data_IF_201471312742
#
_entry.id   IF_201471312742
#
_cell.length_a   1.000
_cell.length_b   1.000
_cell.length_c   1.000
_cell.angle_alpha   90.00
_cell.angle_beta   90.00
_cell.angle_gamma   90.00
#
_symmetry.space_group_name_H-M   'P 1'
#
loop_
_entity.id
_entity.type
_entity.pdbx_description
1 polymer ?
#
# COMPACT_ATOMS: atom_id res chain seq x y z
N UNK A 1 -20.54 2.53 35.48
CA UNK A 1 -20.31 0.68 35.01
C UNK A 1 -19.11 0.96 33.83
N UNK A 2 -17.90 0.46 34.74
CA UNK A 2 -16.97 0.66 33.89
C UNK A 2 -16.95 -0.77 32.56
N UNK A 3 -16.38 -0.47 31.45
CA UNK A 3 -16.99 -1.59 30.26
C UNK A 3 -15.03 -1.86 30.68
N UNK A 4 -14.99 -3.32 31.11
CA UNK A 4 -13.27 -3.69 30.86
C UNK A 4 -12.80 -3.93 29.13
N UNK A 5 -11.92 -2.70 28.57
CA UNK A 5 -11.44 -3.26 27.30
C UNK A 5 -10.79 -4.50 27.58
N UNK A 6 -11.20 -5.41 26.64
CA UNK A 6 -10.22 -6.69 26.49
C UNK A 6 -8.76 -5.94 25.73
N UNK A 7 -7.61 -6.72 26.43
CA UNK A 7 -5.97 -6.15 26.00
C UNK A 7 -6.13 -7.21 25.38
N UNK A 8 -5.36 -6.40 23.77
CA UNK A 8 -5.01 -7.54 22.48
C UNK A 8 -3.96 -8.43 22.72
N UNK A 9 -4.59 -9.81 22.89
CA UNK A 9 -3.43 -10.67 23.28
C UNK A 9 -2.05 -10.46 21.99
N UNK A 10 -0.90 -9.78 21.98
CA UNK A 10 -0.22 -10.01 21.90
C UNK A 10 0.58 -11.21 21.82
N UNK A 11 0.73 -11.84 20.85
CA UNK A 11 1.65 -13.23 20.73
C UNK A 11 3.05 -13.00 21.58
N UNK A 12 2.58 -13.64 22.33
CA UNK A 12 3.94 -13.78 23.27
C UNK A 12 5.76 -14.21 22.84
N UNK A 13 5.80 -14.40 21.34
CA UNK A 13 6.48 -14.87 20.79
C UNK A 13 7.73 -13.57 20.61
N UNK A 14 7.09 -12.16 20.62
CA UNK A 14 8.19 -11.17 20.71
C UNK A 14 8.03 -10.55 21.83
N UNK A 15 8.19 -11.30 22.92
CA UNK A 15 8.49 -10.53 24.44
C UNK A 15 10.21 -10.75 24.47
N UNK A 16 10.83 -10.06 24.95
CA UNK A 16 12.02 -9.72 24.74
C UNK A 16 12.14 -10.80 25.94
N UNK A 17 13.65 -11.82 26.06
CA UNK A 17 14.41 -12.67 26.94
C UNK A 17 13.98 -12.09 28.45
N UNK A 18 13.96 -10.98 28.99
CA UNK A 18 14.21 -10.72 29.95
C UNK A 18 12.49 -10.80 31.03
N UNK A 19 11.25 -10.71 30.20
CA UNK A 19 10.04 -10.60 30.26
C UNK A 19 9.44 -12.36 30.53
N UNK A 20 10.62 -13.30 29.72
CA UNK A 20 9.59 -14.73 29.49
C UNK A 20 10.56 -15.39 30.34
N UNK A 21 11.56 -14.60 31.03
CA UNK A 21 11.92 -15.02 32.96
C UNK A 21 10.97 -14.55 33.49
N UNK A 22 10.09 -14.00 34.06
CA UNK A 22 9.20 -13.82 34.72
C UNK A 22 7.78 -14.63 34.76
N UNK A 23 7.76 -15.50 33.52
CA UNK A 23 5.95 -16.16 33.43
C UNK A 23 6.20 -17.46 34.54
N UNK A 24 5.73 -18.01 35.09
CA UNK A 24 5.19 -19.34 35.41
C UNK A 24 5.96 -20.31 34.70
N UNK A 25 6.24 -21.42 35.78
CA UNK A 25 6.13 -22.93 34.67
C UNK A 25 5.37 -23.28 33.88
N UNK A 26 3.94 -23.27 34.41
CA UNK A 26 2.91 -23.51 33.97
C UNK A 26 2.80 -22.59 32.42
N UNK A 27 2.66 -21.37 32.17
CA UNK A 27 2.57 -20.41 31.40
C UNK A 27 3.61 -20.62 30.35
N UNK A 28 4.99 -21.35 30.31
CA UNK A 28 5.89 -21.32 29.82
C UNK A 28 5.68 -22.79 29.26
N UNK A 29 5.15 -24.02 29.65
CA UNK A 29 4.95 -25.08 29.01
C UNK A 29 3.68 -25.11 27.93
N UNK A 30 2.88 -24.15 28.62
CA UNK A 30 1.41 -23.91 27.41
C UNK A 30 2.45 -23.43 26.28
N UNK A 31 3.22 -21.96 26.26
CA UNK A 31 3.95 -21.12 24.93
C UNK A 31 4.83 -22.46 24.40
N UNK A 32 5.06 -23.37 25.14
CA UNK A 32 6.11 -24.33 24.41
C UNK A 32 4.94 -25.22 23.90
N UNK A 33 4.65 -25.76 24.19
CA UNK A 33 3.43 -26.86 23.24
C UNK A 33 2.92 -25.92 22.54
N UNK A 34 1.91 -24.44 22.50
CA UNK A 34 1.59 -24.16 21.35
C UNK A 34 2.83 -23.46 20.55
N UNK A 35 4.07 -23.69 20.05
CA UNK A 35 5.00 -23.50 19.82
C UNK A 35 5.24 -24.76 18.94
N UNK A 36 5.17 -25.89 19.10
CA UNK A 36 5.58 -27.21 18.89
C UNK A 36 4.20 -27.35 17.96
N UNK A 37 2.94 -26.77 18.03
CA UNK A 37 1.78 -27.48 17.56
C UNK A 37 2.16 -26.71 15.98
N UNK A 38 2.59 -25.32 16.46
CA UNK A 38 2.68 -24.36 15.10
C UNK A 38 4.04 -24.97 14.53
N UNK A 39 5.03 -25.34 14.89
CA UNK A 39 5.81 -26.10 13.99
C UNK A 39 5.58 -27.17 13.46
N UNK A 40 4.44 -28.47 13.76
CA UNK A 40 4.31 -29.64 13.45
C UNK A 40 3.38 -28.75 12.00
N UNK A 41 2.28 -28.17 12.67
CA UNK A 41 1.40 -27.38 11.35
C UNK A 41 2.14 -27.30 9.75
N UNK A 42 3.38 -26.40 10.54
CA UNK A 42 4.18 -25.98 9.23
C UNK A 42 4.97 -26.93 8.43
N UNK A 43 5.48 -28.47 9.19
CA UNK A 43 5.46 -29.27 8.16
C UNK A 43 5.12 -30.45 7.30
N UNK A 44 3.61 -30.20 7.35
CA UNK A 44 2.35 -30.77 6.95
C UNK A 44 1.75 -29.69 5.86
N UNK A 45 2.40 -28.69 5.69
CA UNK A 45 1.47 -28.00 4.65
C UNK A 45 2.60 -27.28 3.58
N UNK A 46 2.54 -27.87 2.53
CA UNK A 46 3.70 -27.53 1.48
C UNK A 46 3.09 -25.81 0.81
N UNK A 47 4.11 -25.22 0.49
CA UNK A 47 3.71 -23.63 -0.04
C UNK A 47 2.93 -23.53 -0.72
N UNK A 48 1.37 -22.92 -0.93
CA UNK A 48 1.17 -22.78 -2.08
C UNK A 48 1.77 -21.94 -2.94
N UNK A 49 1.78 -22.40 -4.47
CA UNK A 49 2.81 -21.75 -4.65
C UNK A 49 1.92 -20.38 -5.97
N UNK A 50 1.70 -19.65 -5.88
CA UNK A 50 0.99 -18.59 -6.99
C UNK A 50 1.97 -18.79 -8.14
N UNK A 51 1.83 -18.85 -9.15
CA UNK A 51 1.87 -19.06 -10.50
C UNK A 51 2.27 -17.73 -11.27
N UNK A 52 3.43 -17.19 -11.01
CA UNK A 52 3.62 -15.76 -11.95
C UNK A 52 2.97 -15.33 -12.84
N UNK A 53 2.23 -14.26 -13.50
CA UNK A 53 1.88 -13.23 -14.35
C UNK A 53 2.70 -13.32 -15.71
N UNK A 54 3.85 -13.77 -15.82
CA UNK A 54 4.23 -13.76 -16.74
C UNK A 54 4.00 -14.83 -17.86
N UNK A 55 3.34 -15.43 -19.21
CA UNK A 55 3.12 -15.93 -20.07
C UNK A 55 4.27 -16.08 -20.87
N UNK A 56 4.93 -16.88 -20.11
CA UNK A 56 6.20 -17.50 -20.97
C UNK A 56 6.08 -19.12 -19.91
N UNK A 57 5.51 -20.09 -21.08
CA UNK A 57 5.47 -21.50 -20.30
C UNK A 57 6.88 -21.95 -19.80
N UNK A 58 6.86 -22.21 -19.02
CA UNK A 58 8.52 -22.92 -18.12
C UNK A 58 8.81 -24.17 -18.97
N UNK A 59 8.08 -24.16 -20.43
CA UNK A 59 8.52 -25.61 -21.08
C UNK A 59 9.38 -24.78 -21.93
N UNK A 60 9.47 -23.61 -22.96
CA UNK A 60 9.90 -23.08 -23.67
C UNK A 60 9.42 -23.12 -24.92
N UNK A 61 8.01 -23.48 -25.20
CA UNK A 61 7.34 -24.32 -26.44
C UNK A 61 6.44 -22.98 -26.57
N UNK A 62 6.79 -22.44 -27.68
CA UNK A 62 5.53 -20.99 -28.27
C UNK A 62 4.44 -21.67 -28.18
N UNK A 63 3.36 -21.09 -27.77
CA UNK A 63 2.11 -21.68 -27.35
C UNK A 63 1.20 -21.49 -29.12
N UNK A 64 0.48 -22.45 -29.53
CA UNK A 64 -0.07 -22.45 -30.91
C UNK A 64 -1.03 -20.85 -30.50
N UNK A 65 -0.55 -20.33 -31.84
CA UNK A 65 -0.76 -19.35 -32.03
C UNK A 65 -2.38 -18.93 -32.53
N UNK A 66 -2.37 -17.33 -31.66
CA UNK A 66 -3.48 -16.75 -32.33
C UNK A 66 -5.00 -17.45 -33.59
N UNK A 67 -6.02 -17.56 -32.71
CA UNK A 67 -7.50 -18.40 -32.80
C UNK A 67 -7.79 -17.72 -31.84
N UNK A 68 -8.07 -18.54 -30.62
CA UNK A 68 -9.43 -18.14 -30.56
C UNK A 68 -8.85 -17.63 -28.83
N UNK A 69 -9.39 -16.63 -28.52
CA UNK A 69 -9.66 -16.13 -26.44
C UNK A 69 -10.79 -16.80 -25.84
N UNK A 70 -10.74 -18.07 -25.68
CA UNK A 70 -11.09 -18.61 -24.60
C UNK A 70 -10.47 -18.85 -23.69
N UNK A 71 -11.56 -18.03 -22.37
CA UNK A 71 -10.96 -17.67 -21.36
C UNK A 71 -10.01 -18.93 -20.57
N UNK A 72 -8.96 -18.28 -20.21
CA UNK A 72 -7.88 -18.52 -19.46
C UNK A 72 -8.39 -19.23 -18.30
N UNK A 73 -9.29 -19.55 -17.52
CA UNK A 73 -10.04 -19.40 -15.95
C UNK A 73 -10.45 -20.97 -16.03
N UNK A 74 -10.61 -21.77 -17.41
CA UNK A 74 -11.29 -23.02 -17.25
C UNK A 74 -10.74 -24.03 -17.61
N UNK A 75 -9.23 -24.42 -17.90
CA UNK A 75 -8.84 -25.32 -18.35
C UNK A 75 -8.34 -26.00 -16.89
N UNK A 76 -8.50 -26.70 -16.59
CA UNK A 76 -7.92 -27.93 -15.65
C UNK A 76 -6.04 -27.66 -16.06
N UNK A 77 -5.06 -27.48 -15.45
CA UNK A 77 -3.50 -27.34 -16.32
C UNK A 77 -3.45 -28.40 -15.84
N UNK A 78 -3.33 -29.49 -17.00
CA UNK A 78 -3.01 -30.72 -17.09
C UNK A 78 -1.25 -29.87 -17.16
N UNK A 79 -0.56 -30.37 -15.22
CA UNK A 79 0.80 -30.22 -15.11
C UNK A 79 1.44 -30.85 -16.02
N UNK A 80 2.13 -30.40 -16.59
CA UNK A 80 3.15 -31.00 -17.40
C UNK A 80 4.47 -31.94 -16.37
N UNK A 81 4.51 -33.26 -16.15
CA UNK A 81 5.00 -33.83 -15.16
C UNK A 81 6.78 -33.12 -15.14
N UNK A 82 7.31 -32.82 -16.45
CA UNK A 82 8.71 -31.88 -16.54
C UNK A 82 8.07 -30.40 -15.49
N UNK A 83 7.57 -29.61 -16.12
CA UNK A 83 7.21 -28.59 -15.31
C UNK A 83 7.17 -28.70 -14.02
N UNK A 84 6.28 -30.04 -13.08
CA UNK A 84 6.23 -30.23 -12.20
C UNK A 84 7.62 -30.51 -11.35
N UNK A 85 8.51 -31.43 -12.49
CA UNK A 85 9.47 -31.60 -11.34
C UNK A 85 11.12 -30.35 -11.49
N UNK A 86 10.89 -29.24 -12.25
CA UNK A 86 11.51 -28.23 -12.42
C UNK A 86 10.36 -27.57 -11.15
N UNK A 87 9.57 -27.40 -10.55
CA UNK A 87 9.12 -26.30 -10.07
C UNK A 87 9.51 -26.87 -8.27
N UNK A 88 9.26 -28.13 -8.66
CA UNK A 88 9.73 -29.24 -7.34
C UNK A 88 11.31 -29.00 -7.08
N UNK A 89 12.27 -29.11 -7.93
CA UNK A 89 13.55 -28.65 -7.89
C UNK A 89 14.08 -27.32 -7.39
N UNK A 90 13.31 -26.27 -8.08
CA UNK A 90 13.40 -25.20 -7.69
C UNK A 90 12.42 -24.41 -5.78
N UNK A 91 11.69 -25.47 -5.66
CA UNK A 91 11.36 -25.23 -4.27
C UNK A 91 12.25 -25.94 -3.50
N UNK A 92 13.02 -26.94 -3.94
CA UNK A 92 13.66 -28.02 -2.98
C UNK A 92 15.37 -26.82 -2.95
N UNK A 93 15.47 -26.31 -3.65
CA UNK A 93 16.78 -25.32 -3.98
C UNK A 93 16.60 -24.17 -3.30
N UNK A 94 15.47 -23.29 -3.21
CA UNK A 94 15.16 -22.58 -2.48
C UNK A 94 14.86 -22.99 -1.15
N UNK A 95 14.47 -24.29 -0.65
CA UNK A 95 14.02 -24.46 1.05
C UNK A 95 15.72 -24.56 1.10
N UNK A 96 16.83 -25.09 0.82
CA UNK A 96 17.60 -25.40 1.10
C UNK A 96 18.55 -24.41 1.27
N UNK A 97 18.79 -22.88 0.48
CA UNK A 97 19.45 -22.06 0.70
C UNK A 97 18.63 -21.51 1.86
N UNK A 98 17.50 -21.23 1.95
CA UNK A 98 16.70 -20.73 3.17
C UNK A 98 17.41 -20.98 4.80
N UNK A 99 17.88 -22.58 4.49
CA UNK A 99 18.08 -23.46 5.50
C UNK A 99 19.36 -22.89 6.18
N UNK A 100 20.37 -22.90 4.42
CA UNK A 100 21.73 -22.26 5.03
C UNK A 100 22.24 -20.90 5.62
N UNK A 101 20.79 -20.20 5.06
CA UNK A 101 21.21 -19.07 5.29
C UNK A 101 20.05 -17.76 5.83
N UNK A 102 19.42 -18.21 6.71
CA UNK A 102 17.80 -17.50 7.63
C UNK A 102 18.06 -16.47 7.65
N UNK A 103 18.98 -15.56 7.42
CA UNK A 103 19.66 -13.79 7.99
C UNK A 103 19.09 -13.30 6.12
N UNK A 104 19.19 -13.85 5.50
CA UNK A 104 19.38 -13.19 3.72
C UNK A 104 17.70 -13.39 3.13
N UNK A 105 17.11 -14.43 3.95
CA UNK A 105 15.53 -15.07 3.38
C UNK A 105 14.53 -13.85 3.36
N UNK A 106 14.69 -12.73 4.02
CA UNK A 106 13.17 -11.66 4.42
C UNK A 106 14.13 -10.71 4.30
N UNK A 107 15.28 -9.88 4.23
CA UNK A 107 15.77 -8.56 3.83
C UNK A 107 15.35 -7.50 2.38
N UNK A 108 14.02 -7.56 2.28
CA UNK A 108 13.58 -6.89 1.33
C UNK A 108 15.19 -5.79 1.49
N UNK A 109 15.34 -5.37 0.16
CA UNK A 109 16.80 -4.14 0.45
C UNK A 109 15.84 -3.08 1.02
N UNK A 110 16.58 -2.47 2.41
CA UNK A 110 15.99 -1.48 3.05
C UNK A 110 16.48 0.24 1.70
N UNK A 111 15.43 0.68 1.55
CA UNK A 111 15.94 2.00 0.80
C UNK A 111 17.07 2.39 1.94
N UNK A 112 18.32 2.46 1.33
CA UNK A 112 19.66 3.07 2.12
C UNK A 112 18.95 4.63 1.96
N UNK A 113 18.61 5.30 2.80
CA UNK A 113 18.62 7.17 2.88
C UNK A 113 20.10 7.24 2.31
N UNK A 114 20.07 8.17 1.21
CA UNK A 114 20.97 8.91 -0.18
C UNK A 114 21.77 9.34 0.13
N UNK A 115 22.74 8.57 1.40
CA UNK A 115 24.27 9.49 1.86
C UNK A 115 24.84 9.72 0.91
N UNK A 116 25.39 8.73 0.41
CA UNK A 116 26.36 8.56 -1.04
C UNK A 116 25.67 9.62 -1.99
N UNK A 117 24.45 9.45 -1.87
CA UNK A 117 24.06 10.96 -3.20
C UNK A 117 23.98 12.14 -2.75
N UNK A 118 23.84 12.02 -1.39
CA UNK A 118 23.93 13.68 -0.60
C UNK A 118 25.50 14.47 -0.73
N UNK A 119 26.39 13.45 -0.50
CA UNK A 119 27.54 13.62 -0.75
C UNK A 119 28.39 13.95 -2.39
N UNK A 120 27.89 13.15 -2.65
CA UNK A 120 28.08 13.43 -4.58
C UNK A 120 27.23 14.72 -5.02
N UNK A 121 26.24 15.13 -5.17
CA UNK A 121 25.45 16.39 -5.04
C UNK A 121 26.16 18.04 -4.43
N UNK A 122 26.45 17.51 -3.01
CA UNK A 122 27.46 18.69 -2.57
C UNK A 122 28.76 19.27 -3.13
N UNK A 123 29.58 17.70 -3.66
CA UNK A 123 30.64 18.16 -4.32
C UNK A 123 30.65 18.74 -5.88
N UNK A 124 29.28 18.48 -6.67
CA UNK A 124 28.52 19.02 -7.88
C UNK A 124 28.70 20.08 -7.80
N UNK A 125 28.04 20.69 -6.47
CA UNK A 125 27.66 21.78 -6.23
C UNK A 125 28.79 22.65 -5.83
N UNK A 126 29.13 22.46 -4.73
CA UNK A 126 30.02 23.00 -3.86
C UNK A 126 32.00 22.87 -4.83
N UNK A 127 32.07 22.22 -5.35
CA UNK A 127 33.50 21.69 -6.09
C UNK A 127 34.17 21.42 -4.97
N UNK A 128 33.85 20.62 -4.06
CA UNK A 128 34.85 20.45 -2.79
C UNK A 128 34.23 19.39 -1.96
N UNK A 129 34.84 18.54 -1.99
CA UNK A 129 34.54 16.89 -0.82
C UNK A 129 33.74 17.67 0.27
N UNK A 130 32.86 16.70 0.52
CA UNK A 130 31.61 16.81 2.15
C UNK A 130 32.40 16.20 3.20
N UNK A 131 32.63 17.02 3.78
CA UNK A 131 33.69 16.99 5.04
C UNK A 131 32.73 16.67 6.19
N UNK A 132 31.85 16.21 6.54
CA UNK A 132 30.66 15.65 7.27
C UNK A 132 29.04 15.84 6.59
N UNK A 133 28.98 14.59 6.69
CA UNK A 133 27.29 13.76 6.11
C UNK A 133 26.47 14.29 7.53
N UNK A 134 25.31 14.60 7.93
CA UNK A 134 24.78 14.39 9.45
C UNK A 134 23.08 14.17 8.85
N UNK A 135 22.58 12.75 9.32
CA UNK A 135 20.84 12.88 9.52
C UNK A 135 20.61 13.11 10.53
N UNK A 136 19.85 14.18 10.42
CA UNK A 136 18.66 15.09 10.93
C UNK A 136 17.52 14.40 10.95
N UNK A 137 16.79 13.82 11.82
CA UNK A 137 15.54 13.60 12.45
C UNK A 137 14.23 14.77 12.38
N UNK A 138 13.74 14.99 11.46
CA UNK A 138 12.21 15.98 11.74
C UNK A 138 11.38 15.07 12.30
N UNK A 139 10.83 15.77 13.56
CA UNK A 139 9.74 15.27 13.94
C UNK A 139 8.29 16.46 13.19
N UNK A 140 7.71 15.53 12.35
CA UNK A 140 6.34 15.81 11.65
C UNK A 140 5.34 15.88 12.36
N UNK A 141 4.17 17.12 12.56
CA UNK A 141 3.12 16.28 13.71
C UNK A 141 2.09 15.80 12.50
N UNK A 142 0.89 14.90 13.35
CA UNK A 142 -0.08 13.71 13.10
C UNK A 142 -1.13 14.07 13.81
N UNK A 143 -2.31 14.53 12.49
CA UNK A 143 -3.80 13.85 13.14
C UNK A 143 -3.65 12.63 14.19
N UNK A 144 -3.96 12.63 15.77
CA UNK A 144 -4.13 11.89 16.51
C UNK A 144 -5.20 10.82 15.86
N UNK A 145 -6.30 11.42 15.53
CA UNK A 145 -7.37 10.65 14.93
C UNK A 145 -7.68 11.39 13.64
N UNK A 146 -9.12 10.51 12.85
CA UNK A 146 -9.47 11.33 11.61
C UNK A 146 -10.49 10.63 11.51
N UNK A 147 -11.30 11.75 11.03
CA UNK A 147 -12.86 11.06 10.74
C UNK A 147 -13.29 10.57 9.70
N UNK A 148 -13.76 9.51 10.04
CA UNK A 148 -13.95 8.38 8.35
C UNK A 148 -14.87 8.48 8.20
N UNK A 149 -15.01 8.51 6.05
CA UNK A 149 -16.19 9.30 5.47
C UNK A 149 -16.09 7.89 4.75
N UNK A 150 -15.61 7.59 4.43
CA UNK A 150 -16.02 6.22 3.43
C UNK A 150 -14.88 5.58 2.38
N UNK A 151 -15.21 4.43 1.66
CA UNK A 151 -13.80 4.18 0.53
C UNK A 151 -14.24 4.93 -0.65
N UNK A 152 -13.24 5.44 -1.03
CA UNK A 152 -12.59 6.25 -2.17
C UNK A 152 -13.16 5.62 -3.09
N UNK A 153 -13.73 5.95 -3.92
CA UNK A 153 -14.15 5.18 -5.44
C UNK A 153 -13.14 5.83 -6.39
N UNK A 154 -13.52 7.15 -6.56
CA UNK A 154 -12.95 8.15 -7.84
C UNK A 154 -12.60 9.58 -7.92
N UNK A 155 -11.46 9.90 -8.09
CA UNK A 155 -10.92 11.20 -8.38
C UNK A 155 -10.79 11.87 -9.42
N UNK A 156 -11.57 13.03 -9.50
CA UNK A 156 -11.68 14.11 -10.66
C UNK A 156 -10.51 14.95 -10.72
N UNK A 157 -9.46 15.25 -11.93
CA UNK A 157 -8.41 15.72 -11.96
C UNK A 157 -7.62 16.47 -12.89
N UNK A 158 -7.86 17.81 -12.93
CA UNK A 158 -7.81 18.82 -14.37
C UNK A 158 -5.88 18.58 -14.11
N UNK A 159 -5.20 18.16 -14.79
CA UNK A 159 -3.72 17.85 -14.99
C UNK A 159 -3.52 18.96 -16.14
N UNK A 160 -4.28 19.75 -17.41
CA UNK A 160 -3.65 20.91 -18.11
C UNK A 160 -4.75 21.41 -18.81
N UNK A 161 -4.82 22.30 -19.52
CA UNK A 161 -6.32 23.47 -19.94
C UNK A 161 -7.33 22.48 -20.40
N UNK A 162 -7.86 21.74 -19.51
CA UNK A 162 -9.40 21.53 -19.87
C UNK A 162 -9.42 19.84 -19.80
N UNK A 163 -8.43 19.31 -19.62
CA UNK A 163 -7.95 17.83 -19.69
C UNK A 163 -8.68 16.84 -18.33
N UNK A 164 -9.50 16.98 -18.15
CA UNK A 164 -10.06 15.88 -16.76
C UNK A 164 -9.80 14.68 -17.00
N UNK A 165 -9.28 14.26 -16.24
CA UNK A 165 -8.72 13.21 -16.00
C UNK A 165 -9.35 11.78 -14.83
N UNK A 166 -9.76 11.10 -14.81
CA UNK A 166 -10.30 10.22 -14.28
C UNK A 166 -9.55 9.35 -13.67
N UNK A 167 -9.37 9.08 -12.25
CA UNK A 167 -8.48 8.10 -11.45
C UNK A 167 -9.86 6.89 -10.60
N UNK A 168 -9.25 5.94 -10.73
CA UNK A 168 -10.33 4.88 -10.09
C UNK A 168 -9.67 3.84 -8.72
N UNK A 169 -10.27 4.09 -7.82
CA UNK A 169 -9.51 3.53 -6.95
C UNK A 169 -9.89 1.78 -7.00
N UNK A 170 -9.62 0.68 -6.03
CA UNK A 170 -10.28 -0.92 -5.66
C UNK A 170 -11.40 -0.07 -4.74
N UNK A 171 -12.26 -1.06 -5.51
CA UNK A 171 -13.82 -1.27 -4.73
C UNK A 171 -13.64 -1.99 -3.62
N UNK A 172 -12.66 -3.29 -3.37
CA UNK A 172 -12.63 -4.40 -2.32
C UNK A 172 -11.44 -4.78 -2.09
N UNK A 173 -11.04 -5.17 -1.21
CA UNK A 173 -10.03 -5.75 -0.79
C UNK A 173 -8.53 -5.22 0.08
N UNK A 174 -7.55 -5.43 0.10
CA UNK A 174 -6.02 -4.83 0.61
C UNK A 174 -5.68 -3.45 0.19
N UNK A 175 -6.38 -3.31 -1.43
CA UNK A 175 -5.96 -2.28 -2.34
C UNK A 175 -7.17 -1.24 -2.16
N UNK A 176 -7.84 -1.00 -1.12
CA UNK A 176 -9.28 -0.07 -0.89
C UNK A 176 -8.45 1.34 -0.30
N UNK A 177 -8.45 2.23 -0.57
CA UNK A 177 -8.13 3.48 -0.09
C UNK A 177 -9.59 3.93 1.00
N UNK A 178 -9.48 4.80 2.03
CA UNK A 178 -10.09 5.16 2.52
C UNK A 178 -10.38 7.19 2.77
N UNK A 179 -11.40 7.27 2.42
CA UNK A 179 -11.10 8.87 2.37
C UNK A 179 -11.59 9.44 3.76
N UNK A 180 -10.88 10.17 4.16
CA UNK A 180 -10.82 10.65 6.09
C UNK A 180 -10.89 11.78 6.06
N UNK A 181 -11.11 12.51 6.80
CA UNK A 181 -11.50 14.29 7.53
C UNK A 181 -10.35 14.24 8.85
N UNK A 182 -9.87 15.82 8.65
CA UNK A 182 -9.09 15.98 9.80
C UNK A 182 -10.75 16.69 11.23
N UNK A 183 -9.90 16.82 11.90
CA UNK A 183 -11.54 16.51 13.42
C UNK A 183 -12.36 17.84 12.83
N UNK A 184 -11.52 18.66 12.54
CA UNK A 184 -12.39 20.01 12.12
C UNK A 184 -13.38 20.18 10.83
N UNK A 185 -13.33 18.86 10.34
CA UNK A 185 -13.76 18.85 8.47
C UNK A 185 -12.66 19.77 7.54
N UNK A 186 -11.71 20.56 7.81
CA UNK A 186 -11.47 21.32 6.89
C UNK A 186 -10.41 20.82 6.00
N UNK A 187 -9.47 19.30 6.27
CA UNK A 187 -8.31 19.09 5.43
C UNK A 187 -9.20 17.68 4.82
N UNK A 188 -9.23 16.79 3.44
CA UNK A 188 -9.46 15.38 3.28
C UNK A 188 -8.18 15.23 3.58
N UNK A 189 -7.88 13.60 3.69
CA UNK A 189 -6.87 12.73 3.81
C UNK A 189 -7.20 11.28 2.78
N UNK A 190 -6.57 10.57 1.93
CA UNK A 190 -7.00 9.31 1.89
C UNK A 190 -5.18 8.26 2.20
N UNK A 191 -6.24 7.59 2.95
CA UNK A 191 -5.60 6.43 4.52
C UNK A 191 -5.71 5.10 3.99
N UNK A 192 -4.42 4.57 3.69
CA UNK A 192 -4.56 3.18 2.89
C UNK A 192 -4.68 2.72 1.80
N UNK A 193 -4.85 1.31 1.31
CA UNK A 193 -4.80 1.16 0.02
C UNK A 193 -3.71 1.08 -0.37
N UNK A 194 -3.69 1.06 -2.21
CA UNK A 194 -3.17 1.29 -3.19
C UNK A 194 -3.44 2.70 -3.81
N UNK A 195 -2.25 3.61 -3.86
CA UNK A 195 -2.91 5.12 -4.20
C UNK A 195 -1.73 5.54 -4.97
N UNK A 196 -1.18 4.10 -5.83
CA UNK A 196 0.03 4.25 -6.67
C UNK A 196 -0.85 4.72 -7.75
N UNK A 197 -0.04 6.07 -8.77
CA UNK A 197 -0.63 6.03 -9.76
C UNK A 197 0.33 6.55 -11.16
N UNK A 198 0.24 6.14 -12.17
CA UNK A 198 0.96 6.34 -13.31
C UNK A 198 0.82 7.51 -13.86
N UNK A 199 2.37 8.18 -13.58
CA UNK A 199 2.56 9.64 -13.35
C UNK A 199 2.94 9.50 -15.63
N UNK A 200 3.14 8.64 -16.06
CA UNK A 200 2.68 8.50 -17.63
C UNK A 200 2.09 8.93 -18.30
N UNK A 201 1.08 7.98 -18.28
CA UNK A 201 -0.40 8.68 -18.43
C UNK A 201 -1.17 9.27 -18.23
N UNK A 202 -0.30 9.84 -17.30
CA UNK A 202 -0.54 11.36 -16.72
C UNK A 202 0.14 12.68 -17.76
N UNK A 203 1.22 11.94 -18.40
CA UNK A 203 2.17 12.79 -18.73
C UNK A 203 3.11 13.70 -18.29
N UNK A 204 3.01 13.35 -17.16
CA UNK A 204 3.89 14.13 -16.35
C UNK A 204 5.17 13.29 -15.74
N UNK A 205 5.90 12.16 -16.93
CA UNK A 205 6.91 11.31 -16.74
C UNK A 205 7.70 12.39 -16.98
N UNK A 206 7.96 13.03 -17.81
CA UNK A 206 8.87 14.09 -18.50
C UNK A 206 9.29 14.76 -17.73
N UNK A 207 8.68 14.92 -16.45
CA UNK A 207 9.80 16.23 -15.20
C UNK A 207 10.79 14.62 -14.36
N UNK A 208 11.74 15.84 -14.31
CA UNK A 208 12.76 14.66 -13.52
C UNK A 208 11.94 14.50 -12.06
N UNK A 209 12.84 13.11 -11.28
CA UNK A 209 12.08 12.48 -10.62
C UNK A 209 12.03 13.52 -9.24
N UNK A 210 11.08 14.31 -8.84
CA UNK A 210 10.89 14.88 -7.52
C UNK A 210 10.20 13.74 -6.63
N UNK A 211 10.47 14.14 -5.54
CA UNK A 211 9.80 13.39 -4.51
C UNK A 211 8.13 13.69 -4.25
N UNK A 212 8.13 15.19 -4.67
CA UNK A 212 6.46 15.27 -4.66
C UNK A 212 5.85 16.19 -6.07
N UNK A 213 5.13 15.45 -6.95
CA UNK A 213 4.35 16.36 -7.92
C UNK A 213 3.44 16.65 -7.64
N UNK A 214 2.94 17.55 -8.48
CA UNK A 214 1.26 18.34 -8.64
C UNK A 214 1.03 17.62 -9.95
N UNK A 215 -0.32 16.63 -9.57
CA UNK A 215 -0.72 16.20 -10.70
C UNK A 215 -1.87 17.15 -11.60
N UNK A 216 -2.35 17.83 -10.39
CA UNK A 216 -3.44 18.68 -11.27
C UNK A 216 -4.49 19.37 -10.25
N UNK A 217 -5.78 19.91 -10.37
CA UNK A 217 -6.43 21.12 -9.92
C UNK A 217 -7.37 19.65 -9.24
N UNK A 218 -8.06 18.99 -8.54
CA UNK A 218 -9.30 18.19 -8.06
C UNK A 218 -10.28 18.83 -8.43
N UNK A 219 -11.34 18.24 -9.35
CA UNK A 219 -12.32 19.20 -9.37
C UNK A 219 -13.88 18.29 -8.87
N UNK A 220 -13.36 16.82 -8.22
CA UNK A 220 -14.36 16.10 -7.90
C UNK A 220 -13.66 14.93 -7.12
N UNK A 221 -14.50 14.32 -6.55
CA UNK A 221 -14.34 12.96 -5.87
C UNK A 221 -15.27 12.53 -5.39
N UNK A 222 -15.65 10.86 -5.59
CA UNK A 222 -16.52 10.01 -5.45
C UNK A 222 -16.27 8.98 -4.34
N UNK A 223 -16.74 8.67 -3.33
CA UNK A 223 -16.58 8.00 -2.10
C UNK A 223 -18.09 7.18 -1.91
N UNK A 224 -17.73 6.02 -1.66
CA UNK A 224 -19.06 5.11 -1.17
C UNK A 224 -18.93 4.99 0.52
N UNK A 225 -20.08 5.15 1.06
CA UNK A 225 -20.24 5.40 2.08
C UNK A 225 -22.01 5.14 2.75
N UNK A 226 -22.06 4.79 3.81
CA UNK A 226 -23.77 4.77 4.74
C UNK A 226 -24.35 6.04 4.94
N UNK A 227 -25.18 6.85 4.65
CA UNK A 227 -25.57 7.84 5.32
C UNK A 227 -27.21 7.97 5.98
N UNK A 228 -27.69 8.45 7.49
CA UNK A 228 -28.49 8.11 7.55
C UNK A 228 -29.86 8.77 6.90
N UNK A 229 -29.30 9.55 6.04
CA UNK A 229 -30.68 10.21 5.10
C UNK A 229 -30.77 9.48 4.48
N UNK A 230 -30.26 8.76 3.94
CA UNK A 230 -30.41 7.07 2.73
C UNK A 230 -30.96 6.17 3.70
N UNK A 231 -31.00 5.77 4.79
CA UNK A 231 -31.93 4.74 5.24
C UNK A 231 -30.28 4.08 5.77
N UNK A 232 -29.21 4.70 5.79
CA UNK A 232 -28.03 3.95 6.12
C UNK A 232 -27.80 2.56 5.13
N UNK A 233 -28.05 3.00 4.03
CA UNK A 233 -27.54 2.23 2.32
C UNK A 233 -26.49 2.48 2.08
N UNK A 234 -25.37 1.57 1.78
CA UNK A 234 -24.46 1.96 0.63
C UNK A 234 -24.81 2.66 -0.10
N UNK A 235 -24.18 3.68 -0.71
CA UNK A 235 -24.23 4.50 -2.01
C UNK A 235 -22.99 5.74 -2.12
N UNK A 236 -22.73 5.48 -3.53
CA UNK A 236 -22.01 6.48 -4.11
C UNK A 236 -21.90 7.77 -4.22
N UNK A 237 -21.20 8.95 -2.97
CA UNK A 237 -21.50 10.37 -2.84
C UNK A 237 -20.61 11.18 -3.93
N UNK A 238 -21.13 11.40 -4.60
CA UNK A 238 -20.15 12.52 -5.63
C UNK A 238 -20.22 13.87 -5.45
N UNK A 239 -18.99 14.42 -5.01
CA UNK A 239 -18.73 16.03 -4.39
C UNK A 239 -17.89 17.06 -5.61
N UNK A 240 -18.46 17.72 -6.39
CA UNK A 240 -17.63 18.49 -6.77
C UNK A 240 -17.02 20.08 -6.16
N UNK A 241 -16.04 20.02 -6.87
CA UNK A 241 -14.36 21.23 -6.41
C UNK A 241 -15.10 22.02 -6.71
N UNK A 242 -14.79 23.61 -5.98
CA UNK A 242 -14.82 24.69 -7.17
C UNK A 242 -16.39 25.19 -7.60
N UNK A 243 -17.24 24.89 -6.97
CA UNK A 243 -18.61 25.52 -7.40
C UNK A 243 -18.31 26.63 -7.01
N UNK A 244 -19.40 27.73 -8.10
CA UNK A 244 -19.52 28.81 -7.55
C UNK A 244 -17.92 30.06 -7.95
N UNK A 245 -16.95 29.86 -8.70
CA UNK A 245 -15.73 30.28 -8.74
C UNK A 245 -14.87 29.77 -7.84
N UNK A 246 -14.78 29.37 -6.42
CA UNK A 246 -14.10 29.03 -5.54
C UNK A 246 -12.80 28.19 -5.72
N UNK A 247 -11.69 28.34 -4.81
CA UNK A 247 -9.95 27.73 -5.16
C UNK A 247 -10.45 25.79 -5.14
N UNK A 248 -9.83 25.15 -6.30
CA UNK A 248 -10.31 24.20 -6.49
C UNK A 248 -8.95 23.70 -5.37
N UNK A 249 -8.99 22.32 -4.54
CA UNK A 249 -7.75 21.46 -4.17
C UNK A 249 -7.00 21.10 -4.98
N UNK A 250 -5.23 21.49 -4.77
CA UNK A 250 -4.35 20.71 -6.22
C UNK A 250 -4.32 19.43 -5.77
N UNK A 251 -4.19 18.20 -6.51
CA UNK A 251 -3.67 17.04 -6.21
C UNK A 251 -2.57 17.08 -5.89
N UNK A 252 -2.04 16.76 -4.79
CA UNK A 252 -0.35 16.14 -4.91
C UNK A 252 -0.21 14.61 -4.77
N UNK A 253 1.10 14.05 -5.22
CA UNK A 253 1.46 13.12 -5.35
C UNK A 253 3.04 13.06 -4.60
N UNK A 254 3.02 11.79 -3.20
CA UNK A 254 4.52 11.36 -3.06
C UNK A 254 4.66 10.87 -3.71
N UNK A 255 5.84 10.54 -5.09
CA UNK A 255 6.20 9.38 -5.42
C UNK A 255 7.00 8.43 -4.98
N UNK A 256 7.75 9.06 -3.63
CA UNK A 256 8.71 8.06 -2.93
C UNK A 256 7.81 6.84 -1.83
N UNK A 257 6.31 7.69 -1.46
CA UNK A 257 5.97 7.25 -1.02
C UNK A 257 4.98 6.53 -1.27
N UNK A 258 4.39 6.51 -2.61
CA UNK A 258 2.93 6.30 -3.20
C UNK A 258 2.03 6.76 -2.58
N UNK A 259 1.43 8.39 -2.20
CA UNK A 259 0.97 8.52 -1.66
C UNK A 259 0.64 9.72 -2.34
N UNK A 260 -1.19 10.06 -2.66
CA UNK A 260 -2.35 10.92 -2.65
C UNK A 260 -2.37 11.86 -1.18
N UNK A 261 -2.60 13.63 -1.92
CA UNK A 261 -2.54 14.37 -0.53
C UNK A 261 -3.63 15.85 -1.39
N UNK A 262 -4.39 16.15 -0.81
CA UNK A 262 -4.72 17.50 -1.51
C UNK A 262 -3.86 18.73 -0.48
N UNK A 263 -3.90 19.65 -1.21
CA UNK A 263 -3.45 21.15 -0.53
C UNK A 263 -4.41 22.10 -1.00
N UNK A 264 -4.98 23.14 -0.12
CA UNK A 264 -5.13 23.98 -0.17
C UNK A 264 -7.20 23.70 -0.39
N UNK A 265 -7.79 24.81 -1.17
CA UNK A 265 -9.15 24.51 -2.07
C UNK A 265 -10.08 25.23 -1.01
N UNK A 266 -11.08 25.58 -1.28
CA UNK A 266 -12.53 26.37 -0.32
C UNK A 266 -13.13 25.07 -0.53
N UNK A 267 -13.30 24.06 0.71
CA UNK A 267 -14.26 23.11 1.24
C UNK A 267 -14.29 23.14 2.37
N UNK A 268 -15.61 22.36 2.94
CA UNK A 268 -15.84 22.49 4.10
C UNK A 268 -16.42 20.77 4.14
N UNK A 269 -15.92 19.86 5.24
CA UNK A 269 -16.85 18.59 5.43
C UNK A 269 -18.35 18.91 6.23
N UNK A 270 -18.87 18.68 6.50
CA UNK A 270 -20.15 18.86 6.97
C UNK A 270 -21.23 17.75 6.65
N UNK A 271 -22.15 17.68 7.49
CA UNK A 271 -23.17 16.82 7.49
C UNK A 271 -24.11 16.27 5.98
N UNK A 272 -24.38 16.99 5.08
CA UNK A 272 -24.57 17.05 4.29
C UNK A 272 -23.50 16.52 3.20
N UNK A 273 -22.48 16.19 3.31
CA UNK A 273 -21.15 16.27 2.67
C UNK A 273 -20.03 16.95 2.55
N UNK A 274 -19.12 16.94 1.28
CA UNK A 274 -18.30 17.94 1.21
C UNK A 274 -18.97 19.06 0.22
N UNK A 275 -18.75 20.21 1.34
CA UNK A 275 -19.77 21.87 0.94
C UNK A 275 -18.33 22.57 0.74
N UNK A 276 -18.60 23.69 -0.17
CA UNK A 276 -17.21 24.78 -0.98
C UNK A 276 -18.16 26.15 -0.46
#
# INVERSE_FOLDING_TARGET
>A
MPVKRKAAKRSAAKLPAKVRAKLSPAKRKQIAAHQAKRKAARRGNPPKIHLTRYGKSVCGRKGPGTGDAIKWNTRPALKCQACMKRLHAMAEKTAKAAIKNPKRAGKRPRRRNGIEGAAALYEKFHQAPAKKVTTKLVATHRHSALADLGRLAELFVRVDRGDTRKLIFAESGSGVVRLAASEDGGQLYFIGGDQAIDLGRLGLAATLPKDHVIVGEASGIAYETAKGFDGHKPAIYVHKFGEGGKPRPALGYDVRNKRLYLVGGAYQVKREGIVH
#
